data_IF_387828946924
#
_entry.id   IF_387828946924
#
_cell.length_a   1.000
_cell.length_b   1.000
_cell.length_c   1.000
_cell.angle_alpha   90.00
_cell.angle_beta   90.00
_cell.angle_gamma   90.00
#
_symmetry.space_group_name_H-M   'P 1'
#
loop_
_entity.id
_entity.type
_entity.pdbx_description
1 polymer ?
#
# COMPACT_ATOMS: atom_id res chain seq x y z
N UNK A 1 27.71 4.04 -1.49
CA UNK A 1 27.16 2.40 -1.77
C UNK A 1 25.81 2.81 -2.01
N UNK A 2 25.62 1.91 -3.46
CA UNK A 2 24.26 1.70 -3.39
C UNK A 2 23.40 0.66 -2.88
N UNK A 3 22.68 0.73 -1.66
CA UNK A 3 21.91 -0.29 -1.26
C UNK A 3 21.19 -1.22 -1.85
N UNK A 4 21.83 -2.34 -2.55
CA UNK A 4 20.95 -3.17 -2.96
C UNK A 4 19.74 -3.57 -1.87
N UNK A 5 18.58 -3.03 -1.96
CA UNK A 5 17.32 -3.40 -1.39
C UNK A 5 17.80 -5.04 -1.65
N UNK A 6 17.63 -5.44 0.01
CA UNK A 6 17.84 -6.99 -0.24
C UNK A 6 16.02 -7.84 0.08
N UNK A 7 15.72 -8.04 -1.42
CA UNK A 7 14.78 -8.82 -1.68
C UNK A 7 14.71 -10.14 -0.98
N UNK A 8 15.14 -10.36 -0.16
CA UNK A 8 15.13 -11.65 1.30
C UNK A 8 14.01 -12.07 1.57
N UNK A 9 13.01 -11.25 1.28
CA UNK A 9 11.87 -10.98 2.15
C UNK A 9 10.32 -10.70 1.46
N UNK A 10 10.73 -10.53 0.14
CA UNK A 10 9.64 -10.12 -1.07
C UNK A 10 9.29 -11.13 -1.25
N UNK A 11 7.54 -11.38 -0.90
CA UNK A 11 7.24 -12.51 -1.43
C UNK A 11 6.57 -12.39 -3.03
N UNK A 12 7.10 -13.55 -3.92
CA UNK A 12 6.29 -13.51 -5.28
C UNK A 12 4.76 -13.42 -5.43
N UNK A 13 4.52 -12.83 -6.52
CA UNK A 13 2.35 -13.04 -6.63
C UNK A 13 2.28 -14.36 -6.39
N UNK A 14 3.20 -15.45 -6.73
CA UNK A 14 2.08 -16.76 -6.23
C UNK A 14 2.20 -16.73 -4.89
N UNK A 15 3.06 -16.50 -4.18
CA UNK A 15 3.52 -17.10 -2.86
C UNK A 15 2.69 -15.68 -1.97
N UNK A 16 1.95 -14.45 -2.62
CA UNK A 16 1.14 -13.58 -2.11
C UNK A 16 0.08 -14.20 -2.42
N UNK A 17 -0.52 -14.54 -3.41
CA UNK A 17 -1.70 -15.47 -3.78
C UNK A 17 -1.98 -16.61 -2.78
N UNK A 18 -1.17 -17.74 -3.31
CA UNK A 18 -0.80 -18.95 -1.91
C UNK A 18 -1.74 -18.21 -0.65
N UNK A 19 -1.55 -17.43 -0.29
CA UNK A 19 -1.76 -16.88 0.98
C UNK A 19 -2.93 -16.14 1.23
N UNK A 20 -4.08 -16.11 0.29
CA UNK A 20 -5.13 -15.92 -0.05
C UNK A 20 -6.58 -16.66 0.48
N UNK A 21 -7.48 -16.40 1.37
CA UNK A 21 -8.48 -17.37 0.86
C UNK A 21 -9.52 -18.23 -0.45
N UNK A 22 -9.86 -18.99 -0.53
CA UNK A 22 -10.80 -19.01 -2.36
C UNK A 22 -11.36 -18.61 -2.59
N UNK A 23 -12.51 -18.16 -1.00
CA UNK A 23 -13.29 -17.10 -2.33
C UNK A 23 -13.08 -15.90 -2.25
N UNK A 24 -12.19 -15.29 -1.63
CA UNK A 24 -11.35 -14.18 -2.28
C UNK A 24 -10.49 -13.88 -3.30
N UNK A 25 -9.96 -15.13 -3.80
CA UNK A 25 -9.48 -15.28 -4.60
C UNK A 25 -10.76 -15.52 -5.87
N UNK A 26 -11.66 -16.20 -5.71
CA UNK A 26 -13.08 -16.31 -6.78
C UNK A 26 -12.97 -14.56 -7.12
N UNK A 27 -13.43 -13.85 -6.07
CA UNK A 27 -13.74 -12.36 -6.22
C UNK A 27 -12.55 -12.04 -6.92
N UNK A 28 -11.79 -11.72 -6.40
CA UNK A 28 -10.65 -11.25 -7.44
C UNK A 28 -10.39 -11.41 -9.07
N UNK A 29 -9.98 -12.99 -9.12
CA UNK A 29 -10.68 -13.58 -10.91
C UNK A 29 -11.69 -12.95 -11.39
N UNK A 30 -12.94 -12.96 -10.75
CA UNK A 30 -13.81 -11.93 -11.65
C UNK A 30 -14.20 -10.57 -11.34
N UNK A 31 -13.09 -10.18 -10.97
CA UNK A 31 -12.85 -8.49 -11.34
C UNK A 31 -12.09 -8.73 -12.85
N UNK A 32 -10.95 -9.46 -12.94
CA UNK A 32 -10.25 -9.64 -14.12
C UNK A 32 -10.87 -10.34 -15.72
N UNK A 33 -12.11 -10.69 -15.18
CA UNK A 33 -13.11 -11.16 -16.16
C UNK A 33 -13.08 -12.65 -16.45
N UNK A 34 -12.16 -13.69 -15.32
CA UNK A 34 -11.48 -14.63 -15.48
C UNK A 34 -13.28 -15.62 -15.14
N UNK A 35 -12.80 -16.84 -15.85
CA UNK A 35 -13.90 -17.96 -15.55
C UNK A 35 -14.35 -18.10 -14.34
N UNK A 36 -15.54 -17.41 -14.24
CA UNK A 36 -16.54 -17.97 -12.74
C UNK A 36 -16.44 -19.38 -12.02
N UNK A 37 -16.28 -20.23 -12.84
CA UNK A 37 -16.39 -21.34 -12.88
C UNK A 37 -15.24 -22.36 -12.30
N UNK A 38 -14.06 -21.64 -12.07
CA UNK A 38 -12.51 -22.02 -11.66
C UNK A 38 -12.89 -21.77 -9.99
N UNK A 39 -12.83 -23.49 -9.60
CA UNK A 39 -13.29 -23.54 -8.19
C UNK A 39 -12.20 -24.23 -7.26
N UNK A 40 -10.78 -24.60 -8.05
CA UNK A 40 -9.19 -25.07 -7.94
C UNK A 40 -8.81 -23.78 -7.11
N UNK A 41 -8.36 -24.08 -6.05
CA UNK A 41 -7.39 -23.06 -5.70
C UNK A 41 -6.18 -22.78 -6.75
N UNK A 42 -5.44 -23.73 -7.15
CA UNK A 42 -3.97 -23.62 -7.77
C UNK A 42 -4.72 -23.15 -9.13
N UNK A 43 -6.00 -23.16 -9.39
CA UNK A 43 -6.56 -23.21 -11.26
C UNK A 43 -6.57 -21.25 -10.98
N UNK A 44 -7.09 -21.07 -10.09
CA UNK A 44 -7.67 -19.76 -9.61
C UNK A 44 -6.42 -18.93 -9.56
N UNK A 45 -5.00 -19.11 -8.70
CA UNK A 45 -3.73 -18.37 -8.57
C UNK A 45 -3.57 -18.16 -9.61
N UNK A 46 -3.31 -19.20 -10.67
CA UNK A 46 -2.37 -19.93 -11.86
C UNK A 46 -3.59 -18.76 -13.25
N UNK A 47 -4.48 -18.80 -12.71
CA UNK A 47 -5.72 -17.63 -13.67
C UNK A 47 -5.06 -15.81 -13.50
N UNK A 48 -4.99 -15.91 -12.30
CA UNK A 48 -4.87 -14.28 -11.48
C UNK A 48 -3.59 -14.19 -12.03
N UNK A 49 -2.23 -14.95 -12.07
CA UNK A 49 -0.84 -14.76 -12.08
C UNK A 49 -0.71 -14.69 -13.32
N UNK A 50 -1.23 -15.33 -14.45
CA UNK A 50 -1.42 -14.92 -16.23
C UNK A 50 -1.93 -14.10 -16.47
N UNK A 51 -3.06 -13.30 -15.76
CA UNK A 51 -3.47 -11.95 -15.82
C UNK A 51 -2.47 -10.76 -15.39
N UNK A 52 -2.06 -11.07 -14.45
CA UNK A 52 -1.25 -10.05 -13.77
C UNK A 52 0.14 -9.84 -14.62
N UNK A 53 0.47 -10.31 -15.53
CA UNK A 53 1.72 -10.34 -16.44
C UNK A 53 2.11 -9.67 -17.58
N UNK A 54 2.63 -8.73 -18.25
CA UNK A 54 2.55 -8.19 -19.66
C UNK A 54 1.82 -7.51 -20.19
N UNK A 55 1.31 -7.41 -21.20
CA UNK A 55 0.04 -6.73 -21.78
C UNK A 55 -0.91 -6.51 -20.70
N UNK A 56 -1.28 -7.84 -20.27
CA UNK A 56 -3.06 -8.06 -19.73
C UNK A 56 -2.13 -7.30 -18.01
N UNK A 57 -1.30 -7.26 -17.67
CA UNK A 57 -0.69 -6.57 -16.28
C UNK A 57 -1.57 -4.67 -16.65
N UNK A 58 -0.70 -4.39 -17.58
CA UNK A 58 -1.36 -3.23 -18.45
C UNK A 58 -2.20 -2.35 -18.36
N UNK A 59 -3.01 -3.47 -18.77
CA UNK A 59 -4.67 -3.60 -18.86
C UNK A 59 -5.48 -3.41 -17.80
N UNK A 60 -5.17 -4.33 -16.70
CA UNK A 60 -5.23 -4.30 -15.59
C UNK A 60 -5.03 -2.87 -14.53
N UNK A 61 -3.43 -2.81 -14.50
CA UNK A 61 -3.07 -0.84 -14.18
C UNK A 61 -4.19 0.21 -14.98
N UNK A 62 -4.22 -0.28 -16.01
CA UNK A 62 -5.32 0.88 -16.78
C UNK A 62 -7.02 1.19 -16.27
N UNK A 63 -7.27 0.14 -15.77
CA UNK A 63 -8.55 -0.12 -15.08
C UNK A 63 -8.68 0.89 -13.53
N UNK A 64 -7.45 0.73 -13.11
CA UNK A 64 -7.45 1.30 -11.50
C UNK A 64 -7.99 2.82 -11.49
N UNK A 65 -8.55 3.02 -10.55
CA UNK A 65 -8.73 4.51 -10.13
C UNK A 65 -7.35 5.38 -9.91
N UNK A 66 -7.16 6.81 -10.10
CA UNK A 66 -6.67 7.74 -10.23
C UNK A 66 -5.76 7.69 -8.87
N UNK A 67 -6.50 7.24 -7.59
CA UNK A 67 -6.17 6.94 -6.59
C UNK A 67 -5.60 5.37 -5.63
N UNK A 68 -6.07 4.40 -6.68
CA UNK A 68 -5.27 3.35 -7.09
C UNK A 68 -4.33 3.33 -7.48
N UNK A 69 -4.13 4.07 -8.25
CA UNK A 69 -2.74 3.97 -9.24
C UNK A 69 -1.88 4.57 -8.67
N UNK A 70 -1.99 6.13 -7.45
CA UNK A 70 -1.02 6.73 -7.11
C UNK A 70 -0.71 5.78 -5.61
N UNK A 71 -1.26 4.89 -5.40
CA UNK A 71 -1.14 4.04 -3.75
C UNK A 71 0.01 2.85 -4.58
N UNK A 72 -0.18 2.22 -5.87
CA UNK A 72 0.15 1.56 -6.31
C UNK A 72 1.97 2.15 -6.23
N UNK A 73 2.01 3.37 -7.30
CA UNK A 73 3.38 4.48 -6.96
C UNK A 73 4.02 4.59 -6.53
N UNK A 74 3.22 5.15 -5.14
CA UNK A 74 3.93 5.24 -3.97
C UNK A 74 4.62 3.88 -2.98
N UNK A 75 3.95 2.76 -3.34
CA UNK A 75 4.93 1.58 -2.76
C UNK A 75 5.73 1.17 -4.00
N UNK A 76 5.78 1.13 -4.86
CA UNK A 76 6.98 0.51 -5.97
C UNK A 76 7.99 1.83 -5.87
N UNK A 77 7.64 3.35 -5.99
CA UNK A 77 8.66 4.13 -5.96
C UNK A 77 9.57 4.60 -4.37
N UNK A 78 8.81 4.41 -3.14
CA UNK A 78 8.93 4.62 -1.86
C UNK A 78 9.98 3.82 -1.47
N UNK A 79 10.44 4.07 -0.70
CA UNK A 79 12.03 3.63 0.16
C UNK A 79 11.78 2.71 0.66
N UNK A 80 10.87 2.16 1.69
CA UNK A 80 10.56 0.83 1.89
C UNK A 80 9.70 -0.13 1.47
N UNK A 81 9.44 0.22 0.08
CA UNK A 81 8.09 -0.66 -0.60
C UNK A 81 6.91 -0.96 0.24
N UNK A 82 6.48 -0.51 0.95
CA UNK A 82 5.54 -0.31 1.57
C UNK A 82 4.38 0.48 1.90
N UNK A 83 3.10 0.35 2.02
CA UNK A 83 2.10 1.47 2.13
C UNK A 83 1.73 1.84 3.12
N UNK A 84 2.16 3.54 3.41
CA UNK A 84 1.96 3.69 4.52
C UNK A 84 0.59 4.39 4.54
N UNK A 85 -0.54 4.06 5.15
CA UNK A 85 -1.91 4.45 4.97
C UNK A 85 -2.07 6.50 5.52
N UNK A 86 -1.12 6.59 6.51
CA UNK A 86 -0.94 7.63 7.66
C UNK A 86 -0.50 8.78 6.14
N UNK A 87 0.60 8.43 5.64
CA UNK A 87 0.97 9.29 4.68
C UNK A 87 0.18 9.73 3.67
N UNK A 88 -0.01 8.48 2.68
CA UNK A 88 -1.44 8.28 1.86
C UNK A 88 -2.30 9.64 1.95
N UNK A 89 -2.75 8.75 3.34
CA UNK A 89 -4.28 10.15 3.48
C UNK A 89 -3.55 11.89 4.02
N UNK A 90 -2.84 11.84 4.36
CA UNK A 90 -2.23 13.04 4.24
C UNK A 90 -1.13 13.64 3.15
N UNK A 91 -1.17 12.86 1.67
CA UNK A 91 -0.72 13.60 0.84
C UNK A 91 -1.92 13.33 -0.11
N UNK A 92 -2.84 12.56 -0.65
CA UNK A 92 -4.10 12.65 -0.99
C UNK A 92 -5.21 12.81 -0.60
N UNK A 93 -5.25 13.22 0.83
CA UNK A 93 -6.58 13.65 1.95
C UNK A 93 -7.54 12.50 1.85
N UNK A 94 -7.56 11.65 1.08
CA UNK A 94 -8.28 10.16 1.75
C UNK A 94 -7.40 9.03 1.22
N UNK A 95 -8.14 7.76 1.63
CA UNK A 95 -7.66 6.57 1.57
C UNK A 95 -7.82 5.82 -0.03
N UNK A 96 -7.20 5.15 -1.03
CA UNK A 96 -7.46 4.60 -1.77
C UNK A 96 -8.10 3.16 -1.66
N UNK A 97 -9.49 3.17 -3.06
CA UNK A 97 -10.46 2.31 -2.65
C UNK A 97 -9.86 0.44 -2.60
N UNK A 98 -9.47 -0.05 -1.18
CA UNK A 98 -9.67 -1.53 -1.28
C UNK A 98 -10.95 -1.91 -1.11
N UNK A 99 -12.09 -1.67 -1.30
CA UNK A 99 -13.11 -2.46 -2.08
C UNK A 99 -14.30 -2.83 0.11
N UNK A 100 -15.14 -3.03 -0.49
CA UNK A 100 -15.70 -3.38 1.37
C UNK A 100 -15.22 -4.07 1.98
N UNK A 101 -15.02 -4.06 3.14
CA UNK A 101 -14.91 -5.18 4.39
C UNK A 101 -16.22 -5.18 5.12
N UNK A 102 -16.98 -5.86 6.02
CA UNK A 102 -17.96 -6.20 6.84
C UNK A 102 -17.08 -6.56 8.48
N UNK A 103 -17.38 -6.78 9.00
CA UNK A 103 -17.00 -6.86 10.62
C UNK A 103 -17.01 -8.08 10.56
N UNK A 104 -17.35 -9.15 10.22
CA UNK A 104 -17.31 -10.31 9.90
C UNK A 104 -16.37 -11.12 8.48
N UNK A 105 -15.90 -9.99 8.01
CA UNK A 105 -15.10 -10.62 6.70
C UNK A 105 -15.85 -11.50 5.15
N UNK A 106 -17.12 -11.90 6.13
CA UNK A 106 -17.82 -12.87 4.78
C UNK A 106 -18.42 -11.96 3.79
N UNK A 107 -18.94 -11.49 3.62
CA UNK A 107 -19.08 -10.30 2.39
C UNK A 107 -17.92 -9.01 1.91
N UNK A 108 -16.86 -9.50 2.32
CA UNK A 108 -15.68 -8.28 1.58
C UNK A 108 -15.93 -8.86 0.34
N UNK A 109 -15.64 -7.63 -0.44
CA UNK A 109 -15.49 -7.41 -1.83
C UNK A 109 -13.98 -6.52 -2.53
N UNK A 110 -13.25 -7.40 -2.60
CA UNK A 110 -11.57 -6.93 -2.73
C UNK A 110 -11.93 -5.91 -3.82
N UNK A 111 -11.10 -4.70 -3.94
CA UNK A 111 -10.91 -4.02 -5.39
C UNK A 111 -9.71 -4.73 -6.41
N UNK A 112 -9.86 -4.14 -7.42
CA UNK A 112 -8.73 -4.60 -7.74
C UNK A 112 -7.15 -3.85 -7.32
N UNK A 113 -7.11 -3.03 -7.00
CA UNK A 113 -6.02 -3.05 -5.50
C UNK A 113 -5.34 -3.92 -5.11
N UNK A 114 -6.33 -4.55 -4.75
CA UNK A 114 -5.84 -5.89 -4.12
C UNK A 114 -5.19 -6.64 -4.78
N UNK A 115 -4.87 -6.56 -6.08
CA UNK A 115 -4.22 -7.77 -7.00
C UNK A 115 -2.69 -7.04 -6.72
N UNK A 116 -2.53 -5.99 -6.82
CA UNK A 116 -0.84 -5.11 -6.94
C UNK A 116 -0.85 -5.22 -5.20
N UNK A 117 -1.36 -4.63 -3.98
CA UNK A 117 -0.76 -4.39 -2.99
C UNK A 117 -1.36 -5.90 -2.68
N UNK A 118 0.31 -6.91 -1.56
CA UNK A 118 -0.85 -7.95 -0.74
C UNK A 118 0.38 -7.68 0.35
N UNK A 119 -0.82 -7.31 1.86
CA UNK A 119 -0.61 -7.07 3.17
C UNK A 119 0.51 -6.19 3.27
N UNK A 120 0.01 -4.82 2.15
CA UNK A 120 0.80 -3.41 2.36
C UNK A 120 2.35 -3.74 1.29
N UNK A 121 2.91 -4.73 0.63
CA UNK A 121 3.84 -4.75 0.24
C UNK A 121 3.82 -5.13 -1.45
N UNK A 122 4.25 -4.79 -2.17
CA UNK A 122 4.03 -4.81 -3.74
C UNK A 122 5.02 -6.38 -3.94
N UNK A 123 4.69 -7.77 -4.62
CA UNK A 123 5.36 -8.99 -5.24
C UNK A 123 6.50 -8.49 -5.74
N UNK A 124 7.82 -8.98 -5.69
CA UNK A 124 9.15 -8.38 -6.41
C UNK A 124 8.80 -8.69 -7.52
N UNK A 125 8.41 -9.86 -8.16
CA UNK A 125 7.96 -9.95 -9.99
C UNK A 125 7.47 -9.31 -10.23
N UNK A 126 6.15 -8.70 -9.84
CA UNK A 126 5.05 -7.32 -10.33
C UNK A 126 5.78 -6.15 -10.02
N UNK A 127 6.57 -5.47 -8.87
CA UNK A 127 7.56 -4.43 -8.67
C UNK A 127 8.47 -4.29 -9.72
N UNK A 128 8.82 -5.44 -10.12
CA UNK A 128 9.81 -5.22 -11.74
C UNK A 128 9.04 -4.95 -12.78
N UNK A 129 7.84 -5.17 -13.34
CA UNK A 129 7.41 -5.18 -14.34
C UNK A 129 6.57 -3.69 -14.21
N UNK A 130 6.04 -3.49 -12.98
CA UNK A 130 5.59 -2.14 -12.51
C UNK A 130 6.36 -1.10 -13.05
N UNK A 131 7.68 -1.11 -12.43
CA UNK A 131 8.81 -0.09 -12.43
C UNK A 131 9.00 0.31 -14.08
N UNK A 132 8.58 -0.49 -14.96
CA UNK A 132 8.80 -0.45 -17.04
C UNK A 132 7.63 0.31 -17.02
N UNK A 133 6.33 0.68 -16.32
CA UNK A 133 5.33 1.53 -17.24
C UNK A 133 4.89 2.35 -16.15
N UNK A 134 5.02 2.28 -14.76
CA UNK A 134 4.43 3.15 -13.68
C UNK A 134 5.27 4.48 -13.90
N UNK A 135 4.50 5.55 -13.79
CA UNK A 135 4.99 6.59 -13.49
C UNK A 135 5.25 7.28 -12.22
N UNK A 136 6.86 8.15 -12.06
CA UNK A 136 6.96 8.28 -10.56
C UNK A 136 5.77 8.63 -9.93
N UNK A 137 5.49 8.37 -8.74
CA UNK A 137 4.37 9.40 -8.13
C UNK A 137 4.34 11.06 -7.68
N UNK A 138 3.50 11.70 -7.41
CA UNK A 138 3.61 12.92 -7.09
C UNK A 138 4.50 13.55 -6.37
N UNK A 139 5.94 14.00 -6.63
CA UNK A 139 6.53 14.60 -5.99
C UNK A 139 5.50 14.74 -5.03
N UNK A 140 6.45 14.32 -3.35
CA UNK A 140 5.76 14.93 -2.31
C UNK A 140 6.76 16.07 -2.26
N UNK A 141 5.80 17.20 -2.16
CA UNK A 141 6.20 18.61 -1.97
C UNK A 141 5.81 18.48 -0.39
N UNK A 142 7.02 18.41 0.72
CA UNK A 142 8.01 19.02 1.24
C UNK A 142 7.81 20.47 1.06
N UNK A 143 6.80 20.85 1.96
CA UNK A 143 6.65 23.01 1.49
C UNK A 143 7.85 22.73 2.48
N UNK A 144 8.75 22.90 2.17
CA UNK A 144 10.25 23.46 2.07
C UNK A 144 10.09 24.88 2.99
N UNK A 145 9.26 25.28 4.21
CA UNK A 145 9.28 26.15 4.70
C UNK A 145 10.84 26.55 5.04
N UNK A 146 11.43 27.43 4.26
CA UNK A 146 12.90 27.96 3.64
C UNK A 146 14.15 27.58 4.82
N UNK A 147 14.95 27.36 4.04
CA UNK A 147 16.37 26.88 4.89
C UNK A 147 16.72 28.00 6.51
N UNK A 148 15.37 28.16 7.02
CA UNK A 148 15.51 28.64 7.82
C UNK A 148 14.91 27.40 9.03
N UNK A 149 15.83 26.84 9.19
CA UNK A 149 15.66 25.79 10.82
C UNK A 149 15.44 26.71 11.85
N UNK A 150 13.81 27.14 12.59
CA UNK A 150 14.05 27.27 13.57
C UNK A 150 14.80 27.25 14.88
N UNK A 151 16.11 27.96 15.25
CA UNK A 151 17.09 27.58 15.87
C UNK A 151 16.47 27.33 18.01
N UNK A 152 15.34 27.35 17.86
CA UNK A 152 14.10 26.80 18.93
C UNK A 152 12.64 26.76 18.26
N UNK A 153 12.67 25.22 18.59
CA UNK A 153 10.88 24.25 18.92
C UNK A 153 10.65 24.32 20.31
N UNK A 154 9.52 25.24 20.36
CA UNK A 154 9.11 25.19 21.97
C UNK A 154 8.14 24.06 21.69
N UNK A 155 8.60 22.86 22.71
CA UNK A 155 7.82 21.68 22.54
C UNK A 155 6.96 21.88 23.42
N UNK A 156 5.85 21.81 23.81
CA UNK A 156 4.83 21.93 24.86
C UNK A 156 4.71 20.09 25.08
N UNK A 157 5.23 19.58 26.27
CA UNK A 157 5.13 18.38 26.89
C UNK A 157 4.31 18.40 28.11
N UNK A 158 2.93 17.59 27.67
CA UNK A 158 2.16 17.30 28.79
C UNK A 158 2.41 15.80 29.53
N UNK A 159 3.37 16.49 30.70
CA UNK A 159 3.27 15.16 31.51
C UNK A 159 2.17 15.03 32.59
N UNK A 160 1.75 13.58 32.86
CA UNK A 160 0.90 12.81 33.27
C UNK A 160 1.42 12.63 34.65
N UNK A 161 0.34 13.46 35.77
CA UNK A 161 1.60 13.40 37.07
C UNK A 161 0.84 12.57 38.09
N UNK A 162 1.18 10.91 38.23
CA UNK A 162 0.64 10.17 38.79
C UNK A 162 0.16 10.23 40.48
N UNK A 163 0.92 11.11 41.15
CA UNK A 163 0.93 11.41 42.21
C UNK A 163 -0.03 12.15 43.07
N UNK A 164 -0.28 13.07 42.04
CA UNK A 164 -1.43 14.76 41.92
C UNK A 164 -3.07 14.34 41.37
N UNK A 165 -2.63 13.06 40.29
CA UNK A 165 -4.07 13.12 39.89
C UNK A 165 -4.53 14.21 38.73
N UNK A 166 -3.11 14.60 38.12
CA UNK A 166 -3.48 15.79 37.18
C UNK A 166 -2.43 15.90 35.98
N UNK A 167 -3.04 16.64 34.91
CA UNK A 167 -1.85 16.94 33.69
C UNK A 167 -1.45 18.18 33.84
N UNK A 168 0.21 18.06 33.97
CA UNK A 168 1.17 18.97 33.89
C UNK A 168 1.58 19.78 32.88
N UNK A 169 1.73 21.10 32.51
CA UNK A 169 2.27 21.38 31.11
C UNK A 169 3.37 22.24 31.42
N UNK A 170 4.50 21.55 31.03
CA UNK A 170 5.71 22.62 31.68
C UNK A 170 6.08 22.48 29.91
N UNK A 171 6.67 23.67 29.66
CA UNK A 171 7.12 25.01 28.28
C UNK A 171 8.84 24.26 28.55
N UNK A 172 9.26 23.82 28.32
CA UNK A 172 10.80 23.60 28.09
C UNK A 172 11.52 24.24 26.90
N UNK A 173 12.32 25.14 26.92
CA UNK A 173 13.34 25.61 25.80
C UNK A 173 14.31 25.10 25.92
N UNK A 174 14.82 23.95 24.63
CA UNK A 174 15.99 23.74 24.52
C UNK A 174 16.84 24.60 23.17
N UNK A 175 17.86 24.69 23.49
CA UNK A 175 18.80 25.44 22.96
C UNK A 175 19.93 24.41 21.55
#
# INVERSE_FOLDING_TARGET
>A
MPRYQSLDGVATLQQALEGIIVDDLKKLNALLSGDRKLTRKADLVAAIKQQMQGLNLKQVWEQLDDLQKAAVAEVIHGEDSHYHANMFRAKYGEDPDWGTSERYGYNRQPSLLCLFIHRGTIPCDLAEELLRFVPEPQATTLNHVGDTLPNSIELQVEKYSYSTGGTIVENGKFL
#
